data_IF_393484879603
#
_entry.id   IF_393484879603
#
_cell.length_a   1.000
_cell.length_b   1.000
_cell.length_c   1.000
_cell.angle_alpha   90.00
_cell.angle_beta   90.00
_cell.angle_gamma   90.00
#
_symmetry.space_group_name_H-M   'P 1'
#
loop_
_entity.id
_entity.type
_entity.pdbx_description
1 polymer ?
#
# COMPACT_ATOMS: atom_id res chain seq x y z
N UNK A 1 -51.48 11.64 -43.57
CA UNK A 1 -50.39 10.86 -44.29
C UNK A 1 -48.54 11.48 -43.61
N UNK A 2 -48.21 12.81 -43.74
CA UNK A 2 -47.14 13.21 -42.87
C UNK A 2 -46.09 12.45 -41.52
N UNK A 3 -47.51 12.68 -40.89
CA UNK A 3 -47.67 12.64 -39.33
C UNK A 3 -46.62 10.93 -38.93
N UNK A 4 -48.25 10.31 -39.26
CA UNK A 4 -47.72 9.00 -39.24
C UNK A 4 -46.25 8.21 -39.71
N UNK A 5 -45.62 8.87 -40.77
CA UNK A 5 -44.60 8.54 -40.68
C UNK A 5 -43.36 9.09 -40.16
N UNK A 6 -43.33 10.30 -39.67
CA UNK A 6 -42.89 10.63 -38.43
C UNK A 6 -42.59 10.22 -36.98
N UNK A 7 -43.67 9.76 -36.89
CA UNK A 7 -44.05 8.75 -35.77
C UNK A 7 -43.37 7.54 -35.67
N UNK A 8 -43.25 6.69 -36.77
CA UNK A 8 -42.47 5.20 -36.95
C UNK A 8 -41.07 5.55 -37.00
N UNK A 9 -40.57 6.75 -37.60
CA UNK A 9 -39.03 6.89 -37.66
C UNK A 9 -38.47 7.14 -36.11
N UNK A 10 -39.45 7.90 -35.55
CA UNK A 10 -39.07 8.53 -33.99
C UNK A 10 -38.74 7.28 -33.14
N UNK A 11 -40.19 6.39 -33.35
CA UNK A 11 -40.36 5.36 -33.07
C UNK A 11 -38.90 4.15 -32.92
N UNK A 12 -38.51 3.81 -34.53
CA UNK A 12 -37.11 2.70 -34.27
C UNK A 12 -36.03 3.51 -33.94
N UNK A 13 -36.35 5.05 -33.95
CA UNK A 13 -34.54 5.56 -33.65
C UNK A 13 -34.82 5.41 -31.85
N UNK A 14 -35.96 5.71 -31.13
CA UNK A 14 -36.11 5.82 -29.92
C UNK A 14 -35.53 4.26 -29.55
N UNK A 15 -35.98 3.02 -30.00
CA UNK A 15 -35.48 1.47 -29.84
C UNK A 15 -34.20 1.29 -30.36
N UNK A 16 -33.69 2.49 -31.54
CA UNK A 16 -32.08 1.99 -31.63
C UNK A 16 -31.59 2.66 -30.05
N UNK A 17 -31.96 3.32 -29.18
CA UNK A 17 -31.05 3.92 -27.91
C UNK A 17 -31.46 5.17 -28.11
N UNK A 18 -31.97 5.94 -28.68
CA UNK A 18 -31.67 7.45 -29.28
C UNK A 18 -32.48 8.31 -27.70
N UNK A 19 -32.30 9.34 -27.42
CA UNK A 19 -32.50 10.10 -26.48
C UNK A 19 -34.51 10.91 -27.04
N UNK A 20 -34.81 10.82 -26.14
CA UNK A 20 -36.08 11.63 -26.32
C UNK A 20 -36.26 12.98 -26.74
N UNK A 21 -35.06 14.01 -25.70
CA UNK A 21 -34.63 15.21 -26.26
C UNK A 21 -34.19 15.48 -27.24
N UNK A 22 -33.22 14.39 -28.14
CA UNK A 22 -32.52 14.70 -29.10
C UNK A 22 -33.58 14.36 -30.61
N UNK A 23 -34.55 13.74 -30.04
CA UNK A 23 -35.28 13.18 -31.42
C UNK A 23 -36.87 14.41 -31.50
N UNK A 24 -36.90 15.21 -30.24
CA UNK A 24 -37.78 16.41 -30.39
C UNK A 24 -36.92 17.33 -31.43
N UNK A 25 -35.70 18.03 -31.08
CA UNK A 25 -35.07 18.39 -31.83
C UNK A 25 -34.81 17.99 -33.32
N UNK A 26 -34.55 17.08 -33.42
CA UNK A 26 -34.33 16.32 -34.68
C UNK A 26 -35.76 16.62 -35.64
N UNK A 27 -36.76 15.84 -35.24
CA UNK A 27 -37.82 15.59 -36.19
C UNK A 27 -38.98 17.34 -35.37
N UNK A 28 -38.49 17.79 -34.77
CA UNK A 28 -39.34 18.82 -34.45
C UNK A 28 -40.65 18.84 -33.55
N UNK A 29 -40.39 17.79 -33.41
CA UNK A 29 -41.99 17.26 -32.16
C UNK A 29 -41.43 17.77 -30.90
N UNK A 30 -42.48 17.88 -30.21
CA UNK A 30 -42.40 18.47 -28.76
C UNK A 30 -41.93 17.07 -28.14
N UNK A 31 -41.11 16.92 -26.62
CA UNK A 31 -41.24 15.93 -26.08
C UNK A 31 -42.14 15.36 -25.32
N UNK A 32 -42.77 16.32 -25.05
CA UNK A 32 -44.40 15.84 -24.50
C UNK A 32 -45.27 14.65 -25.44
N UNK A 33 -44.83 14.89 -26.73
CA UNK A 33 -45.74 14.32 -27.50
C UNK A 33 -45.18 12.88 -28.22
N UNK A 34 -43.99 13.34 -27.67
CA UNK A 34 -42.96 11.65 -27.92
C UNK A 34 -43.20 11.18 -26.88
N UNK A 35 -43.31 11.31 -25.71
CA UNK A 35 -43.53 10.85 -24.40
C UNK A 35 -44.69 10.40 -24.46
N UNK A 36 -45.89 10.72 -25.08
CA UNK A 36 -47.31 10.39 -24.76
C UNK A 36 -47.33 9.50 -26.16
N UNK A 37 -47.03 9.26 -27.27
CA UNK A 37 -47.04 8.42 -27.73
C UNK A 37 -45.96 6.74 -27.39
N UNK A 38 -44.72 7.18 -26.37
CA UNK A 38 -44.17 5.59 -25.93
C UNK A 38 -44.81 5.12 -25.54
N UNK A 39 -45.37 6.23 -24.52
CA UNK A 39 -46.49 5.37 -23.11
C UNK A 39 -47.83 5.08 -23.58
N UNK A 40 -48.27 5.36 -24.66
CA UNK A 40 -49.25 4.73 -24.96
C UNK A 40 -49.06 3.28 -26.09
N UNK A 41 -48.44 3.49 -26.38
CA UNK A 41 -47.86 2.42 -27.15
C UNK A 41 -46.48 1.37 -26.70
N UNK A 42 -46.03 1.80 -25.52
CA UNK A 42 -45.18 1.24 -24.83
C UNK A 42 -43.95 0.66 -25.69
N UNK A 43 -43.19 1.84 -26.61
CA UNK A 43 -42.20 1.75 -26.70
C UNK A 43 -40.52 1.21 -26.16
N UNK A 44 -40.15 0.21 -26.64
CA UNK A 44 -39.15 0.05 -25.08
C UNK A 44 -37.73 -0.16 -25.95
N UNK A 45 -36.43 0.64 -25.60
CA UNK A 45 -35.33 0.63 -26.11
C UNK A 45 -35.03 -0.86 -26.16
N UNK A 46 -34.00 -1.23 -27.26
CA UNK A 46 -33.37 -2.45 -27.85
C UNK A 46 -31.94 -2.13 -25.97
N UNK A 47 -32.22 -2.75 -25.04
CA UNK A 47 -31.08 -2.80 -24.59
C UNK A 47 -29.77 -3.39 -25.26
N UNK A 48 -28.79 -3.05 -25.18
CA UNK A 48 -27.36 -3.71 -25.80
C UNK A 48 -27.59 -4.95 -24.13
N UNK A 49 -26.88 -6.21 -24.72
CA UNK A 49 -27.08 -7.36 -23.26
C UNK A 49 -26.23 -6.37 -21.75
N UNK A 50 -27.13 -6.67 -20.89
CA UNK A 50 -26.29 -5.74 -19.83
C UNK A 50 -24.93 -6.77 -19.48
N UNK A 51 -24.36 -6.07 -19.85
CA UNK A 51 -22.56 -6.25 -19.49
C UNK A 51 -22.75 -5.66 -18.06
N UNK A 52 -22.11 -5.71 -17.30
CA UNK A 52 -21.88 -5.67 -15.82
C UNK A 52 -21.78 -3.99 -15.80
N UNK A 53 -22.70 -3.29 -15.79
CA UNK A 53 -22.28 -1.78 -15.53
C UNK A 53 -22.52 -1.42 -13.72
N UNK A 54 -21.76 -1.41 -13.12
CA UNK A 54 -21.98 -1.43 -11.73
C UNK A 54 -23.35 -0.46 -11.52
N UNK A 55 -24.15 -0.85 -10.74
CA UNK A 55 -25.00 0.30 -9.99
C UNK A 55 -24.10 1.30 -9.45
N UNK A 56 -24.93 2.55 -10.32
CA UNK A 56 -24.27 3.70 -9.71
C UNK A 56 -24.35 4.24 -8.46
N UNK A 57 -23.33 3.90 -7.48
CA UNK A 57 -23.43 4.25 -6.56
C UNK A 57 -23.80 5.98 -6.01
N UNK A 58 -25.05 5.81 -5.18
CA UNK A 58 -25.22 7.18 -4.46
C UNK A 58 -24.02 8.44 -4.42
N UNK A 59 -24.27 9.19 -5.31
CA UNK A 59 -23.29 10.30 -4.95
C UNK A 59 -22.84 10.59 -3.51
N UNK A 60 -21.80 10.15 -2.91
CA UNK A 60 -21.34 10.55 -1.50
C UNK A 60 -20.59 11.93 -1.61
N UNK A 61 -21.55 12.71 -1.19
CA UNK A 61 -20.64 14.51 -1.13
C UNK A 61 -20.06 14.55 -1.10
N UNK A 62 -19.18 14.93 -1.95
CA UNK A 62 -16.95 15.51 -2.12
C UNK A 62 -16.90 14.51 -0.88
N UNK A 63 -15.85 13.56 -0.39
CA UNK A 63 -14.81 13.16 0.21
C UNK A 63 -13.71 13.60 0.15
N UNK A 64 -13.84 15.05 -0.44
CA UNK A 64 -12.84 15.93 -0.53
C UNK A 64 -11.71 16.60 1.20
N UNK A 65 -12.88 16.65 2.22
CA UNK A 65 -12.64 17.56 3.11
C UNK A 65 -11.66 16.32 4.19
N UNK A 66 -11.97 14.94 4.24
CA UNK A 66 -11.28 14.59 5.08
C UNK A 66 -10.00 13.71 4.04
N UNK A 67 -9.86 14.00 3.21
CA UNK A 67 -8.63 13.96 2.09
C UNK A 67 -7.69 15.07 2.51
N UNK A 68 -8.34 15.88 2.80
CA UNK A 68 -7.41 17.26 2.65
C UNK A 68 -6.97 17.52 4.42
N UNK A 69 -8.09 16.91 5.62
CA UNK A 69 -7.37 17.07 6.71
C UNK A 69 -6.51 16.19 6.85
N UNK A 70 -6.59 15.00 6.33
CA UNK A 70 -5.22 14.11 6.50
C UNK A 70 -3.99 14.14 5.66
N UNK A 71 -4.32 15.30 4.77
CA UNK A 71 -3.27 15.51 4.20
C UNK A 71 -2.28 17.05 5.07
N UNK A 72 -3.06 17.58 5.65
CA UNK A 72 -2.29 18.70 6.82
C UNK A 72 -1.53 18.32 7.52
N UNK A 73 -2.42 16.90 8.32
CA UNK A 73 -1.71 16.32 9.44
C UNK A 73 -0.56 16.17 9.12
N UNK A 74 -0.41 14.64 7.80
CA UNK A 74 0.88 14.56 7.19
C UNK A 74 1.79 15.68 6.93
N UNK A 75 1.73 16.78 6.71
CA UNK A 75 2.81 18.10 6.69
C UNK A 75 2.64 18.58 7.34
N UNK A 76 2.38 18.26 8.88
CA UNK A 76 2.20 18.95 9.94
C UNK A 76 3.63 18.00 10.60
N UNK A 77 3.50 17.00 10.68
CA UNK A 77 4.08 15.25 10.98
C UNK A 77 5.36 15.66 10.16
N UNK A 78 5.64 16.03 9.01
CA UNK A 78 6.66 16.33 8.20
C UNK A 78 7.62 17.79 8.48
N UNK A 79 6.78 18.75 8.98
CA UNK A 79 7.51 19.65 9.84
C UNK A 79 7.68 19.41 11.38
N UNK A 80 7.79 18.19 12.15
CA UNK A 80 8.02 18.28 13.29
C UNK A 80 7.01 18.72 14.19
N UNK A 81 6.00 19.10 13.70
CA UNK A 81 5.41 19.92 15.02
C UNK A 81 4.87 19.15 16.23
N UNK A 82 4.92 19.62 17.15
CA UNK A 82 4.29 18.28 18.35
C UNK A 82 3.38 18.41 18.28
N UNK A 83 3.03 16.70 18.50
CA UNK A 83 1.56 15.82 18.78
C UNK A 83 0.66 16.44 19.47
N UNK A 84 0.87 17.32 20.40
CA UNK A 84 -0.41 17.25 21.37
C UNK A 84 -0.85 18.80 20.11
N UNK A 85 -0.07 19.76 19.78
CA UNK A 85 -0.59 20.60 18.62
C UNK A 85 -1.46 19.72 17.70
N UNK A 86 -1.23 19.04 16.72
CA UNK A 86 -1.73 18.56 15.55
C UNK A 86 -2.97 18.09 16.41
N UNK A 87 -2.92 17.10 17.61
CA UNK A 87 -4.30 16.43 18.23
C UNK A 87 -5.37 17.45 18.61
N UNK A 88 -4.99 18.26 19.19
CA UNK A 88 -5.92 19.60 19.27
C UNK A 88 -6.56 20.01 18.08
N UNK A 89 -5.15 21.16 17.34
CA UNK A 89 -5.88 21.78 15.92
C UNK A 89 -6.64 20.40 15.16
N UNK A 90 -6.40 19.32 14.79
CA UNK A 90 -7.35 18.71 14.58
C UNK A 90 -8.21 17.84 14.72
N UNK A 91 -8.37 17.80 16.28
CA UNK A 91 -9.80 17.19 16.79
C UNK A 91 -9.18 15.53 16.26
N UNK A 92 -7.92 15.31 16.65
CA UNK A 92 -7.80 13.82 16.20
C UNK A 92 -7.63 13.15 17.09
N UNK A 93 -7.52 11.44 17.91
CA UNK A 93 -7.55 10.76 18.87
C UNK A 93 -5.94 10.80 18.51
N UNK A 94 -5.48 10.40 19.61
CA UNK A 94 -3.70 9.62 19.53
C UNK A 94 -3.27 8.87 18.55
N UNK A 95 -4.28 7.57 18.73
CA UNK A 95 -4.41 6.37 17.76
C UNK A 95 -4.12 6.61 16.08
N UNK A 96 -4.94 7.93 15.62
CA UNK A 96 -5.18 8.07 14.50
C UNK A 96 -3.95 8.78 14.22
N UNK A 97 -3.57 9.43 15.02
CA UNK A 97 -2.04 10.19 15.31
C UNK A 97 -1.07 8.92 14.99
N UNK A 98 -0.98 8.57 15.28
CA UNK A 98 0.32 7.49 15.22
C UNK A 98 0.19 6.29 14.21
N UNK A 99 -1.08 6.05 13.71
CA UNK A 99 -1.34 5.38 12.20
C UNK A 99 -1.13 6.11 11.10
N UNK A 100 -1.15 7.33 10.93
CA UNK A 100 -0.64 8.32 9.93
C UNK A 100 0.73 8.63 10.24
N UNK A 101 1.80 8.75 11.45
CA UNK A 101 2.76 9.28 11.59
C UNK A 101 3.54 8.00 10.75
N UNK A 102 2.93 6.70 11.11
CA UNK A 102 3.50 5.72 10.66
C UNK A 102 3.55 5.64 9.13
N UNK A 103 2.19 5.71 8.21
CA UNK A 103 2.31 6.38 6.68
C UNK A 103 3.47 7.27 6.33
N UNK A 104 3.37 8.31 6.90
CA UNK A 104 4.64 9.10 6.61
C UNK A 104 6.08 8.77 7.05
N UNK A 105 6.35 7.70 8.24
CA UNK A 105 7.75 6.80 7.89
C UNK A 105 7.75 6.14 7.03
N UNK A 106 6.42 5.47 6.94
CA UNK A 106 7.04 4.59 5.69
C UNK A 106 7.01 5.38 4.12
N UNK A 107 6.38 5.89 3.84
CA UNK A 107 6.50 6.76 2.64
C UNK A 107 8.33 7.27 3.05
N UNK A 108 8.68 8.28 3.97
CA UNK A 108 9.85 8.65 3.84
C UNK A 108 11.50 7.66 3.61
N UNK A 109 11.16 6.74 4.50
CA UNK A 109 11.92 5.36 4.22
C UNK A 109 11.68 4.84 2.30
N UNK A 110 10.05 4.68 1.44
CA UNK A 110 10.50 4.28 0.52
C UNK A 110 11.00 5.43 -0.75
N UNK A 111 10.97 7.10 -0.53
CA UNK A 111 11.88 7.57 -0.89
C UNK A 111 13.12 7.92 -0.81
N UNK A 112 13.45 7.42 0.59
CA UNK A 112 15.21 7.36 0.97
C UNK A 112 15.53 6.25 -0.11
N UNK A 113 15.07 4.81 0.30
CA UNK A 113 15.41 4.03 -0.83
C UNK A 113 15.53 4.20 -1.85
N UNK A 114 14.43 5.03 -2.65
CA UNK A 114 14.85 5.15 -4.31
C UNK A 114 15.85 6.14 -4.86
N UNK A 115 16.04 7.05 -3.71
CA UNK A 115 16.54 7.73 -3.50
C UNK A 115 18.36 7.09 -3.94
N UNK A 116 18.93 6.42 -2.87
CA UNK A 116 19.87 5.82 -2.51
C UNK A 116 20.08 4.49 -3.95
N UNK A 117 18.89 3.97 -3.96
CA UNK A 117 18.99 2.94 -5.29
C UNK A 117 19.68 3.75 -6.68
N UNK A 118 19.06 5.03 -6.83
CA UNK A 118 19.02 6.20 -7.92
C UNK A 118 21.19 6.21 -7.78
N UNK A 119 21.00 6.74 -6.55
CA UNK A 119 22.97 7.03 -6.40
C UNK A 119 23.75 5.22 -6.89
N UNK A 120 23.10 4.44 -6.17
CA UNK A 120 24.07 2.93 -6.17
C UNK A 120 23.98 2.94 -7.98
N UNK A 121 22.93 2.76 -8.20
CA UNK A 121 23.04 2.26 -9.84
C UNK A 121 23.44 3.49 -10.79
N UNK A 122 23.58 4.47 -10.53
CA UNK A 122 24.88 6.04 -11.22
C UNK A 122 26.17 5.85 -11.16
N UNK A 123 26.45 6.11 -9.70
CA UNK A 123 27.72 5.90 -9.26
C UNK A 123 28.29 4.34 -9.29
N UNK A 124 27.99 3.43 -8.82
CA UNK A 124 28.28 1.65 -9.04
C UNK A 124 27.64 1.06 -10.01
N UNK A 125 27.66 1.88 -11.01
CA UNK A 125 27.38 0.69 -12.15
C UNK A 125 28.51 -0.56 -12.46
N UNK A 126 29.65 -0.10 -12.85
CA UNK A 126 30.27 -1.08 -12.87
C UNK A 126 31.08 -2.14 -11.75
N UNK A 127 30.29 -1.72 -10.12
CA UNK A 127 30.46 -2.92 -9.20
C UNK A 127 30.63 -3.97 -9.11
N UNK A 128 30.26 -4.47 -9.81
CA UNK A 128 30.06 -6.09 -10.52
C UNK A 128 31.52 -6.58 -11.48
N UNK A 129 32.08 -5.59 -12.23
CA UNK A 129 33.61 -5.87 -12.97
C UNK A 129 34.73 -5.64 -11.67
N UNK A 130 34.36 -4.56 -10.25
CA UNK A 130 35.23 -4.15 -9.17
C UNK A 130 35.42 -4.90 -8.45
N UNK A 131 34.23 -5.95 -8.34
CA UNK A 131 34.19 -7.19 -7.53
C UNK A 131 34.77 -8.44 -7.69
N UNK A 132 34.51 -8.63 -8.89
CA UNK A 132 35.39 -9.72 -9.82
C UNK A 132 36.62 -9.43 -10.02
N UNK A 133 37.53 -8.30 -10.05
CA UNK A 133 39.08 -7.82 -10.09
C UNK A 133 39.26 -7.96 -8.60
N UNK A 134 38.52 -7.65 -7.92
CA UNK A 134 38.85 -7.94 -6.46
C UNK A 134 38.93 -9.72 -5.83
N UNK A 135 38.46 -10.35 -6.64
CA UNK A 135 38.33 -11.28 -5.99
C UNK A 135 39.25 -12.15 -6.84
N UNK A 136 39.79 -11.80 -8.09
CA UNK A 136 40.57 -12.70 -8.77
C UNK A 136 42.16 -11.86 -8.20
N UNK A 137 42.17 -10.87 -7.64
CA UNK A 137 43.53 -10.75 -7.06
C UNK A 137 43.32 -10.88 -5.59
N UNK A 138 42.59 -11.38 -4.63
CA UNK A 138 42.85 -12.10 -3.79
C UNK A 138 42.84 -13.40 -3.70
N UNK A 139 42.49 -14.00 -4.84
CA UNK A 139 42.84 -15.27 -5.02
C UNK A 139 44.27 -15.94 -5.85
N UNK A 140 45.07 -14.73 -6.28
CA UNK A 140 46.47 -14.47 -6.64
C UNK A 140 47.24 -13.88 -5.19
N UNK A 141 46.68 -13.39 -4.23
CA UNK A 141 47.39 -13.14 -3.19
C UNK A 141 47.64 -14.38 -2.59
N UNK A 142 46.47 -15.24 -2.19
CA UNK A 142 46.37 -16.42 -1.09
C UNK A 142 47.32 -17.41 -1.75
N UNK A 143 47.12 -17.83 -3.37
CA UNK A 143 48.57 -18.38 -4.09
C UNK A 143 49.75 -18.07 -3.46
N UNK A 144 49.86 -17.15 -3.70
CA UNK A 144 51.48 -16.18 -3.09
C UNK A 144 51.83 -16.67 -2.21
N UNK A 145 50.81 -16.35 -1.18
CA UNK A 145 51.11 -16.56 0.46
C UNK A 145 50.97 -18.20 0.93
N UNK A 146 50.90 -18.93 0.00
CA UNK A 146 51.15 -20.20 0.28
C UNK A 146 52.37 -20.97 -0.16
N UNK A 147 53.15 -20.00 -1.50
CA UNK A 147 53.85 -20.54 -2.34
C UNK A 147 55.11 -19.82 -1.07
N UNK A 148 55.27 -18.36 -0.93
CA UNK A 148 56.23 -18.14 0.04
C UNK A 148 56.56 -18.38 1.58
N UNK A 149 58.26 -18.45 1.40
CA UNK A 149 58.44 -18.70 3.01
C UNK A 149 59.26 -17.82 3.97
N UNK A 150 58.85 -15.92 3.00
CA UNK A 150 59.44 -14.93 3.43
C UNK A 150 58.10 -14.66 4.36
N UNK A 151 58.90 -14.43 5.39
CA UNK A 151 58.14 -13.28 6.41
C UNK A 151 57.89 -11.66 6.33
N UNK A 152 58.66 -10.93 5.88
CA UNK A 152 57.89 -10.06 5.34
C UNK A 152 56.91 -9.90 4.06
N UNK A 153 57.03 -10.73 3.12
CA UNK A 153 56.40 -11.17 2.37
C UNK A 153 55.08 -11.22 2.28
N UNK A 154 55.24 -12.41 3.62
CA UNK A 154 53.58 -12.94 4.24
C UNK A 154 53.08 -11.59 4.59
N UNK A 155 53.96 -10.85 5.36
CA UNK A 155 52.96 -9.65 6.18
C UNK A 155 52.51 -8.40 4.96
N UNK A 156 53.10 -7.83 4.17
CA UNK A 156 52.70 -7.63 3.27
C UNK A 156 51.96 -7.68 2.18
N UNK A 157 51.34 -9.06 2.20
CA UNK A 157 50.10 -9.84 1.29
C UNK A 157 49.05 -9.58 2.37
N UNK A 158 49.57 -10.09 3.46
CA UNK A 158 48.16 -10.13 4.61
C UNK A 158 47.46 -8.34 4.86
N UNK A 159 48.44 -7.32 4.84
CA UNK A 159 47.76 -5.89 4.80
C UNK A 159 47.14 -5.49 3.10
N UNK A 160 48.03 -6.10 2.39
CA UNK A 160 47.15 -5.74 1.26
C UNK A 160 45.87 -6.71 0.76
N UNK A 161 45.91 -7.44 1.31
CA UNK A 161 44.44 -9.02 1.53
C UNK A 161 43.50 -7.81 2.39
N UNK A 162 43.66 -7.18 3.52
CA UNK A 162 42.79 -6.33 4.78
C UNK A 162 42.37 -5.46 3.98
N UNK A 163 43.35 -4.51 3.18
CA UNK A 163 42.83 -3.84 2.54
C UNK A 163 42.20 -3.85 1.35
N UNK A 164 41.88 -5.05 0.43
CA UNK A 164 41.11 -5.34 -0.64
C UNK A 164 39.61 -5.93 0.18
N UNK A 165 39.89 -6.28 1.30
CA UNK A 165 38.61 -6.58 2.09
C UNK A 165 37.91 -5.53 2.22
N UNK A 166 38.25 -4.48 2.91
CA UNK A 166 37.97 -3.00 3.33
C UNK A 166 37.41 -2.88 1.83
N UNK A 167 37.83 -2.48 1.10
CA UNK A 167 37.53 -2.16 -0.81
C UNK A 167 36.02 -3.21 -0.99
N UNK A 168 36.28 -4.38 -0.64
CA UNK A 168 35.09 -5.15 -1.19
C UNK A 168 33.71 -5.31 -0.50
N UNK A 169 33.97 -4.61 0.81
CA UNK A 169 33.00 -4.16 1.92
C UNK A 169 32.25 -2.43 1.16
N UNK A 170 33.11 -1.46 1.17
CA UNK A 170 32.62 -0.53 0.79
C UNK A 170 32.04 -0.61 -0.44
N UNK A 171 32.10 -1.21 -1.66
CA UNK A 171 31.57 -1.53 -2.68
C UNK A 171 29.97 -2.28 -2.54
N UNK A 172 30.42 -3.66 -1.77
CA UNK A 172 28.66 -3.84 -1.46
C UNK A 172 28.05 -3.05 -0.94
N UNK A 173 28.32 -2.35 0.31
CA UNK A 173 27.00 -1.40 0.90
C UNK A 173 27.30 -0.76 -0.22
N UNK A 174 27.89 0.61 -0.68
CA UNK A 174 27.17 1.88 -1.28
C UNK A 174 26.69 1.11 -2.59
N UNK A 175 27.36 -0.15 -3.16
CA UNK A 175 26.29 -0.52 -4.32
C UNK A 175 24.80 -1.37 -4.06
N UNK A 176 24.51 -1.59 -2.81
CA UNK A 176 23.12 -2.32 -2.16
C UNK A 176 23.46 -3.56 -2.35
N UNK A 177 24.60 -4.59 -2.52
CA UNK A 177 24.82 -5.65 -2.82
C UNK A 177 24.41 -6.39 -1.07
N UNK A 178 23.77 -7.28 -1.18
CA UNK A 178 23.45 -8.05 -0.09
C UNK A 178 23.84 -9.22 -0.81
N UNK A 179 24.51 -9.92 0.14
CA UNK A 179 25.39 -11.26 0.42
C UNK A 179 23.84 -12.48 0.13
N UNK A 180 24.37 -13.43 0.11
CA UNK A 180 23.07 -14.56 0.00
C UNK A 180 23.28 -15.29 1.87
N UNK A 181 23.85 -14.83 2.23
CA UNK A 181 23.61 -15.34 3.91
C UNK A 181 22.82 -14.59 4.72
N UNK A 182 22.84 -12.89 3.85
CA UNK A 182 22.14 -11.89 4.66
C UNK A 182 20.78 -11.52 3.98
N UNK A 183 20.57 -12.23 2.43
CA UNK A 183 19.60 -12.01 2.33
C UNK A 183 18.82 -12.95 2.82
N UNK A 184 19.03 -14.62 2.82
CA UNK A 184 18.33 -15.89 3.53
C UNK A 184 17.65 -14.80 5.36
N UNK A 185 18.58 -14.31 5.86
CA UNK A 185 18.31 -13.59 6.97
C UNK A 185 17.06 -12.72 7.01
N UNK A 186 17.32 -11.50 6.11
CA UNK A 186 15.88 -10.91 5.79
C UNK A 186 14.54 -11.58 5.35
N UNK A 187 15.28 -12.92 4.31
CA UNK A 187 13.46 -13.49 4.00
C UNK A 187 13.25 -14.33 5.49
N UNK A 188 13.86 -14.56 6.27
CA UNK A 188 13.44 -15.38 7.41
C UNK A 188 12.72 -14.13 8.45
N UNK A 189 12.91 -13.01 8.37
CA UNK A 189 12.67 -11.51 9.15
C UNK A 189 11.27 -11.50 8.69
N UNK A 190 11.10 -11.50 7.38
CA UNK A 190 9.91 -10.74 6.74
C UNK A 190 8.99 -12.21 6.78
N UNK A 191 9.51 -13.10 6.84
CA UNK A 191 8.15 -14.47 6.98
C UNK A 191 7.73 -14.28 8.67
N UNK A 192 8.92 -13.91 9.61
CA UNK A 192 8.22 -13.87 10.84
C UNK A 192 7.60 -12.80 11.24
N UNK A 193 8.13 -12.03 10.88
CA UNK A 193 6.81 -10.57 10.76
C UNK A 193 5.54 -11.07 9.85
N UNK A 194 5.25 -11.35 8.81
CA UNK A 194 4.18 -11.87 8.49
C UNK A 194 2.93 -12.69 8.67
N UNK A 195 3.94 -13.59 9.53
CA UNK A 195 3.20 -14.66 10.70
C UNK A 195 2.57 -13.75 11.84
N UNK A 196 3.81 -12.96 12.55
CA UNK A 196 3.42 -11.95 13.39
C UNK A 196 1.75 -11.41 13.01
N UNK A 197 2.06 -10.35 12.20
CA UNK A 197 0.73 -10.30 11.56
C UNK A 197 -0.53 -10.49 11.29
N UNK A 198 -0.25 -11.90 10.66
CA UNK A 198 -1.66 -12.88 10.59
C UNK A 198 -1.86 -13.07 11.97
N UNK A 199 -1.17 -13.31 12.79
CA UNK A 199 -1.56 -14.19 13.96
C UNK A 199 -2.39 -13.04 14.92
N UNK A 200 -1.98 -11.31 14.75
CA UNK A 200 -2.84 -10.38 14.89
C UNK A 200 -4.24 -9.88 14.34
N UNK A 201 -3.95 -9.93 13.17
CA UNK A 201 -5.04 -10.24 12.43
C UNK A 201 -6.55 -11.62 12.86
N UNK A 202 -6.15 -12.31 12.96
CA UNK A 202 -6.95 -14.01 13.51
C UNK A 202 -7.35 -13.20 14.76
N UNK A 203 -6.36 -13.12 15.72
CA UNK A 203 -6.80 -12.04 17.04
C UNK A 203 -7.81 -10.96 17.56
N UNK A 204 -7.38 -10.37 15.82
CA UNK A 204 -8.50 -9.21 16.05
C UNK A 204 -9.88 -9.81 15.72
N UNK A 205 -9.76 -10.74 14.50
CA UNK A 205 -11.32 -10.81 13.82
C UNK A 205 -11.55 -12.42 15.14
N UNK A 206 -11.06 -12.76 15.99
CA UNK A 206 -11.54 -13.80 16.69
C UNK A 206 -12.32 -12.51 18.19
N UNK A 207 -11.26 -11.30 18.14
CA UNK A 207 -12.33 -10.58 19.07
C UNK A 207 -13.80 -9.94 18.89
N UNK A 208 -13.64 -9.80 17.69
CA UNK A 208 -15.16 -9.30 16.89
C UNK A 208 -16.20 -10.03 16.98
N UNK A 209 -15.42 -11.15 16.94
CA UNK A 209 -16.91 -12.51 16.94
C UNK A 209 -17.50 -12.56 18.14
N UNK A 210 -16.26 -12.33 19.17
CA UNK A 210 -16.42 -12.94 20.46
C UNK A 210 -17.68 -11.19 20.72
N UNK A 211 -17.19 -10.19 20.38
CA UNK A 211 -18.14 -9.22 20.89
C UNK A 211 -19.61 -9.59 20.28
N UNK A 212 -19.87 -9.86 18.66
CA UNK A 212 -21.17 -10.09 18.45
C UNK A 212 -21.86 -11.08 18.76
N UNK A 213 -20.48 -12.19 19.79
CA UNK A 213 -21.45 -12.83 20.59
C UNK A 213 -22.30 -12.68 21.73
N UNK A 214 -21.22 -12.08 22.52
CA UNK A 214 -22.17 -11.14 24.21
C UNK A 214 -23.31 -10.24 23.24
N UNK A 215 -23.01 -9.01 22.29
CA UNK A 215 -24.12 -8.02 22.12
C UNK A 215 -25.75 -9.55 21.39
N UNK A 216 -25.50 -10.41 21.37
CA UNK A 216 -26.38 -11.32 20.69
C UNK A 216 -27.30 -11.70 22.17
N UNK A 217 -26.78 -11.65 23.20
CA UNK A 217 -26.67 -12.09 24.57
C UNK A 217 -27.42 -11.07 25.92
N UNK A 218 -28.08 -10.68 26.09
CA UNK A 218 -28.82 -9.49 26.83
C UNK A 218 -28.95 -10.36 28.03
N UNK A 219 -28.48 -11.08 28.58
CA UNK A 219 -28.95 -12.12 29.64
C UNK A 219 -27.55 -12.35 30.52
N UNK A 220 -26.84 -11.69 31.49
CA UNK A 220 -25.19 -12.28 32.30
C UNK A 220 -24.02 -11.37 31.54
N UNK A 221 -23.86 -10.14 31.43
CA UNK A 221 -23.23 -9.36 31.35
C UNK A 221 -21.92 -8.85 32.04
N UNK A 222 -21.84 -9.24 33.99
CA UNK A 222 -21.19 -8.88 34.24
C UNK A 222 -19.89 -9.98 34.79
N UNK A 223 -19.98 -11.31 34.98
CA UNK A 223 -19.13 -12.40 35.15
C UNK A 223 -17.99 -12.47 34.15
N UNK A 224 -18.80 -12.56 32.64
CA UNK A 224 -17.51 -12.53 31.37
C UNK A 224 -16.64 -11.35 31.26
N UNK A 225 -16.86 -10.04 31.37
CA UNK A 225 -16.54 -8.72 31.42
C UNK A 225 -15.36 -8.87 32.36
N UNK A 226 -15.49 -9.12 33.49
CA UNK A 226 -14.54 -9.44 34.45
C UNK A 226 -13.03 -10.69 33.96
N UNK A 227 -13.60 -11.78 33.23
CA UNK A 227 -12.49 -12.12 33.02
C UNK A 227 -11.63 -11.73 31.94
N UNK A 228 -12.43 -11.27 31.01
CA UNK A 228 -11.53 -10.59 29.63
C UNK A 228 -10.89 -9.32 30.28
N UNK A 229 -11.11 -8.47 31.49
CA UNK A 229 -10.56 -7.63 32.17
C UNK A 229 -9.01 -8.04 32.57
N UNK A 230 -9.32 -9.48 33.06
CA UNK A 230 -8.11 -10.05 33.91
C UNK A 230 -7.32 -10.55 32.77
N UNK A 231 -7.89 -11.53 31.59
CA UNK A 231 -6.53 -11.85 30.47
C UNK A 231 -6.26 -10.24 30.34
N UNK A 232 -6.27 -9.69 29.31
CA UNK A 232 -5.84 -8.21 29.37
C UNK A 232 -4.99 -7.44 30.18
N UNK A 233 -5.42 -7.63 31.64
CA UNK A 233 -4.19 -6.99 32.63
C UNK A 233 -3.00 -7.96 32.74
N UNK A 234 -3.23 -9.41 32.33
CA UNK A 234 -2.04 -10.37 32.61
C UNK A 234 -1.25 -10.12 31.56
N UNK A 235 -2.21 -10.13 30.24
CA UNK A 235 -0.88 -9.36 29.08
C UNK A 235 -0.30 -8.25 28.85
N UNK A 236 -0.55 -7.52 29.53
CA UNK A 236 0.00 -5.87 29.79
C UNK A 236 1.03 -6.31 30.85
N UNK A 237 0.87 -6.99 32.07
CA UNK A 237 2.11 -7.37 32.57
C UNK A 237 3.03 -8.01 32.32
N UNK A 238 3.26 -9.07 31.57
CA UNK A 238 3.81 -9.57 30.54
C UNK A 238 4.61 -8.86 29.62
N UNK A 239 4.52 -7.91 29.16
CA UNK A 239 4.75 -6.92 28.56
C UNK A 239 5.92 -6.17 29.07
N UNK A 240 5.36 -5.22 30.13
CA UNK A 240 6.68 -4.74 30.59
C UNK A 240 7.59 -5.12 31.98
N UNK A 241 7.93 -6.46 31.60
CA UNK A 241 8.87 -7.36 32.16
C UNK A 241 10.07 -7.91 31.50
N UNK A 242 9.55 -7.87 30.14
CA UNK A 242 10.88 -7.93 28.69
C UNK A 242 11.60 -7.09 28.51
N UNK A 243 11.69 -5.69 29.10
CA UNK A 243 12.68 -4.41 29.25
C UNK A 243 13.41 -4.65 30.32
#
# INVERSE_FOLDING_TARGET
MKDENIKLLIKNEYENGVGVTELSKKYKVSANTINSWKKREKWQKKVAPKGNAPNSKKCTKNKTGANDKEMQIKKDIFNNVPREEITEKHGIKKTKYYDIKKSVRQIQIEQSEKVLNEIATKKYNNAVERLKRIIEEKEKLETRILETTDKEEMSMIKQKLELLKEFEKDIKVNARVISDYRQAELEEQLVNNELSRSALEIQKERLEIEKTKIKNNDDKDSEKEREMIELLKNITEKVGKDE
#
